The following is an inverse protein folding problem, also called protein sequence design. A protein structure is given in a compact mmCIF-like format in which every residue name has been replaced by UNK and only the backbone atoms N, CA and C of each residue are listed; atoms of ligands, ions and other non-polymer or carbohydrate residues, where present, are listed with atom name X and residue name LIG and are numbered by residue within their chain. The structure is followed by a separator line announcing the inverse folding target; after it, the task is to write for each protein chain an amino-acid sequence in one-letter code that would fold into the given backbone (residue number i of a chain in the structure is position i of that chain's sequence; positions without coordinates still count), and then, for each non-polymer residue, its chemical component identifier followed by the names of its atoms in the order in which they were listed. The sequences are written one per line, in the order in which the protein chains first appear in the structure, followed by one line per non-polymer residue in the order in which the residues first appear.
data_IF_375155935808
#
_entry.id   IF_375155935808
#
_cell.length_a   1.000
_cell.length_b   1.000
_cell.length_c   1.000
_cell.angle_alpha   90.00
_cell.angle_beta   90.00
_cell.angle_gamma   90.00
#
_symmetry.space_group_name_H-M   'P 1'
#
loop_
_entity.id
_entity.type
_entity.pdbx_description
1 polymer ?
#
# COMPACT_ATOMS: atom_id res chain seq x y z
N UNK A 1 -14.72 4.98 3.99
CA UNK A 1 -13.07 4.50 5.05
C UNK A 1 -12.59 3.28 4.84
N UNK A 2 -11.78 2.92 4.50
CA UNK A 2 -10.83 1.50 4.26
C UNK A 2 -10.17 1.65 5.20
N UNK A 3 -9.83 0.00 5.99
CA UNK A 3 -9.14 0.14 7.29
C UNK A 3 -7.70 -0.23 6.28
N UNK A 4 -6.55 0.40 6.90
CA UNK A 4 -5.22 0.45 6.07
C UNK A 4 -4.42 -1.25 5.85
N UNK A 5 -5.42 -2.00 6.55
CA UNK A 5 -5.41 -4.04 6.35
C UNK A 5 -5.93 -4.18 5.01
N UNK A 6 -6.45 -3.57 4.49
CA UNK A 6 -6.83 -3.86 2.83
C UNK A 6 -6.15 -3.99 1.57
N UNK A 7 -5.50 -2.62 1.81
CA UNK A 7 -4.66 -2.87 0.31
C UNK A 7 -3.26 -3.30 0.73
N UNK A 8 -3.13 -3.30 2.30
CA UNK A 8 -1.71 -3.87 2.63
C UNK A 8 -2.10 -5.18 2.40
N UNK A 9 -2.82 -6.12 2.72
CA UNK A 9 -3.53 -7.53 2.09
C UNK A 9 -2.95 -7.56 0.85
N UNK A 10 -3.88 -6.71 0.07
CA UNK A 10 -3.85 -6.98 -1.49
C UNK A 10 -2.24 -6.45 -1.89
N UNK A 11 -1.76 -5.77 -1.11
CA UNK A 11 -0.35 -5.44 -1.72
C UNK A 11 0.71 -6.75 -1.21
N UNK A 12 0.24 -7.36 -0.01
CA UNK A 12 1.09 -8.60 0.52
C UNK A 12 0.88 -9.78 -0.32
N UNK A 13 -0.17 -10.33 -0.78
CA UNK A 13 -1.09 -10.98 -1.95
C UNK A 13 -0.33 -10.66 -2.89
N UNK A 14 0.32 -9.95 -3.54
CA UNK A 14 0.87 -9.44 -4.96
C UNK A 14 2.19 -9.82 -4.90
N UNK A 15 2.84 -10.04 -3.69
CA UNK A 15 4.16 -10.23 -3.59
C UNK A 15 5.13 -8.52 -3.58
N UNK A 16 4.39 -7.46 -3.03
CA UNK A 16 5.02 -6.63 -2.23
C UNK A 16 5.28 -7.55 -0.67
N UNK A 17 6.62 -6.07 0.02
CA UNK A 17 7.16 -6.71 0.98
C UNK A 17 7.26 -5.29 1.94
N UNK A 18 6.71 -4.95 3.32
CA UNK A 18 7.36 -3.89 3.77
C UNK A 18 8.73 -3.58 3.50
N UNK A 19 9.50 -2.45 2.78
CA UNK A 19 10.50 -2.37 2.65
C UNK A 19 11.37 -0.93 4.22
N UNK A 20 10.22 -1.28 5.12
CA UNK A 20 10.14 -0.12 5.96
C UNK A 20 9.95 1.25 5.83
N UNK A 21 9.95 2.41 7.01
CA UNK A 21 9.72 3.70 6.65
C UNK A 21 9.29 4.24 7.76
N UNK A 22 9.45 5.96 7.88
CA UNK A 22 9.39 6.24 9.35
C UNK A 22 8.08 7.12 9.18
N UNK A 23 7.61 8.21 8.32
CA UNK A 23 5.96 8.69 8.29
C UNK A 23 5.49 7.73 7.45
N UNK A 24 5.70 7.36 6.35
CA UNK A 24 4.65 6.28 5.40
C UNK A 24 5.87 5.31 5.27
N UNK A 25 4.49 3.70 5.06
CA UNK A 25 5.55 2.42 4.83
C UNK A 25 5.87 2.37 3.60
N UNK A 26 7.00 1.99 3.12
CA UNK A 26 7.16 1.44 1.85
C UNK A 26 6.86 0.18 1.91
N UNK A 27 6.28 0.14 0.51
CA UNK A 27 5.87 -1.25 -0.20
C UNK A 27 7.09 -1.87 -1.10
N UNK A 28 7.37 -2.46 -1.48
CA UNK A 28 8.23 -2.33 -2.87
C UNK A 28 8.24 -4.16 -2.92
N UNK A 29 7.78 -4.39 -4.63
CA UNK A 29 7.99 -6.04 -5.05
C UNK A 29 9.16 -6.05 -5.61
N UNK A 30 10.59 -5.24 -5.63
CA UNK A 30 11.76 -5.68 -6.42
C UNK A 30 11.90 -4.31 -7.82
N UNK A 31 10.69 -4.01 -8.01
CA UNK A 31 10.19 -2.99 -9.52
C UNK A 31 9.31 -1.75 -9.39
N UNK A 32 8.61 -1.89 -8.56
CA UNK A 32 7.46 -0.63 -7.93
C UNK A 32 7.37 -0.97 -6.26
N UNK A 33 7.79 0.16 -6.16
CA UNK A 33 7.68 0.93 -5.23
C UNK A 33 6.55 2.13 -4.73
N UNK A 34 5.45 1.71 -3.71
CA UNK A 34 4.23 2.12 -3.25
C UNK A 34 4.45 2.78 -1.81
N UNK A 35 4.36 3.92 -1.69
CA UNK A 35 3.93 4.49 -0.13
C UNK A 35 3.11 4.03 0.29
N UNK A 36 2.12 3.75 1.35
CA UNK A 36 1.45 3.52 2.39
C UNK A 36 1.36 4.69 3.74
N UNK A 37 0.27 5.60 3.71
CA UNK A 37 0.25 6.35 5.27
C UNK A 37 0.23 5.25 6.08
N UNK A 38 0.89 5.34 7.52
CA UNK A 38 0.61 4.94 9.03
C UNK A 38 -0.32 5.04 9.44
N UNK A 39 -1.62 5.54 8.95
CA UNK A 39 -3.02 5.79 9.40
C UNK A 39 -3.49 4.44 9.84
N UNK A 40 -4.59 4.46 10.54
CA UNK A 40 -5.84 3.26 10.60
C UNK A 40 -6.48 3.34 9.63
N UNK A 41 -7.09 4.33 9.43
CA UNK A 41 -8.10 4.55 8.38
C UNK A 41 -7.47 5.12 7.36
N UNK A 42 -7.48 4.64 6.34
CA UNK A 42 -7.59 5.47 4.59
C UNK A 42 -8.31 5.79 4.13
N UNK A 43 -8.35 7.04 3.18
CA UNK A 43 -9.55 7.11 2.28
C UNK A 43 -9.60 6.11 1.20
N UNK A 44 -10.36 5.61 0.79
CA UNK A 44 -10.43 4.18 -0.35
C UNK A 44 -10.55 5.05 -1.52
N UNK A 45 -9.91 6.28 -1.88
CA UNK A 45 -9.63 7.18 -3.20
C UNK A 45 -7.64 6.97 -2.78
N UNK A 46 -7.20 7.21 -1.58
CA UNK A 46 -5.77 6.70 -1.26
C UNK A 46 -5.61 5.74 -1.59
N UNK A 47 -7.10 4.91 -0.97
CA UNK A 47 -6.42 3.23 -1.63
C UNK A 47 -6.49 2.53 -2.77
N UNK A 48 -7.08 3.04 -3.74
CA UNK A 48 -7.38 2.97 -5.03
C UNK A 48 -5.81 3.42 -5.37
N UNK A 49 -5.36 4.72 -5.32
CA UNK A 49 -4.50 4.89 -5.82
C UNK A 49 -2.83 4.40 -5.49
N UNK A 50 -3.54 3.69 -4.62
CA UNK A 50 -2.02 2.77 -4.35
C UNK A 50 -1.99 1.97 -4.86
N UNK A 51 -3.30 0.89 -5.26
CA UNK A 51 -3.26 -0.18 -5.92
C UNK A 51 -2.89 -0.06 -7.51
N UNK A 52 -3.44 1.30 -8.02
CA UNK A 52 -3.10 1.62 -9.20
C UNK A 52 -1.34 1.65 -9.81
N UNK A 53 -1.03 2.42 -8.52
CA UNK A 53 -0.12 2.77 -8.65
C UNK A 53 1.27 1.28 -8.71
N UNK A 54 0.65 0.05 -7.48
CA UNK A 54 1.29 -0.98 -7.90
C UNK A 54 1.15 -1.92 -8.98
N UNK A 55 0.21 -1.71 -10.27
CA UNK A 55 -0.38 -2.11 -10.91
C UNK A 55 -1.27 -2.96 -10.75
N UNK A 56 -2.08 -3.35 -9.78
CA UNK A 56 -3.36 -4.15 -9.40
C UNK A 56 -4.31 -3.51 -10.24
N UNK A 57 -5.01 -2.61 -10.09
CA UNK A 57 -6.10 -2.31 -10.45
C UNK A 57 -6.33 -0.49 -10.90
#
# INVERSE_FOLDING_TARGET
MTARREPVKELEANGFWSNGGTKHEHFTNGKTTVMVKRHRDIPDETAKRILRQAGLR
#
